data_IF_502922446816
#
_entry.id   IF_502922446816
#
_cell.length_a   1.000
_cell.length_b   1.000
_cell.length_c   1.000
_cell.angle_alpha   90.00
_cell.angle_beta   90.00
_cell.angle_gamma   90.00
#
_symmetry.space_group_name_H-M   'P 1'
#
loop_
_entity.id
_entity.type
_entity.pdbx_description
1 polymer ?
#
# COMPACT_ATOMS: atom_id res chain seq x y z
N UNK A 1 45.37 -49.11 -17.20
CA UNK A 1 44.87 -49.74 -18.18
C UNK A 1 43.36 -49.08 -18.32
N UNK A 2 42.72 -48.74 -19.57
CA UNK A 2 41.56 -48.02 -19.34
C UNK A 2 40.37 -48.45 -19.37
N UNK A 3 39.61 -48.05 -19.10
CA UNK A 3 38.09 -48.13 -19.32
C UNK A 3 37.13 -47.48 -18.58
N UNK A 4 36.88 -46.06 -19.10
CA UNK A 4 35.29 -46.16 -19.30
C UNK A 4 34.44 -45.94 -20.04
N UNK A 5 33.03 -46.48 -18.82
CA UNK A 5 31.34 -46.32 -19.61
C UNK A 5 30.56 -45.48 -19.47
N UNK A 6 30.58 -44.62 -19.83
CA UNK A 6 29.54 -43.21 -19.85
C UNK A 6 27.95 -44.07 -19.92
N UNK A 7 27.24 -43.46 -18.77
CA UNK A 7 26.04 -43.30 -19.10
C UNK A 7 25.19 -41.78 -18.84
N UNK A 8 24.96 -41.58 -20.19
CA UNK A 8 23.87 -40.20 -20.34
C UNK A 8 22.89 -39.98 -19.89
N UNK A 9 22.42 -39.18 -19.68
CA UNK A 9 20.83 -38.74 -18.70
C UNK A 9 19.91 -39.15 -19.55
N UNK A 10 18.63 -40.00 -19.32
CA UNK A 10 17.63 -40.21 -20.32
C UNK A 10 16.62 -39.00 -19.53
N UNK A 11 16.29 -38.77 -20.87
CA UNK A 11 15.20 -37.22 -20.79
C UNK A 11 13.72 -37.63 -20.91
N UNK A 12 12.77 -37.76 -19.89
CA UNK A 12 11.51 -38.47 -19.79
C UNK A 12 10.81 -36.91 -20.05
N UNK A 13 10.08 -37.10 -21.59
CA UNK A 13 9.04 -36.17 -21.84
C UNK A 13 7.65 -36.64 -21.16
N UNK A 14 7.42 -35.68 -20.48
CA UNK A 14 5.75 -35.90 -20.26
C UNK A 14 4.83 -34.93 -20.86
N UNK A 15 4.14 -35.83 -21.48
CA UNK A 15 2.68 -35.06 -22.51
C UNK A 15 1.61 -35.33 -21.42
N UNK A 16 1.34 -34.35 -21.18
CA UNK A 16 0.04 -33.92 -20.58
C UNK A 16 -0.84 -33.03 -21.95
N UNK A 17 -2.06 -33.86 -21.98
CA UNK A 17 -3.18 -33.58 -23.19
C UNK A 17 -4.51 -32.50 -22.14
N UNK A 18 -4.83 -31.19 -22.66
CA UNK A 18 -5.45 -29.96 -22.26
C UNK A 18 -6.79 -30.82 -21.90
N UNK A 19 -7.26 -30.74 -21.12
CA UNK A 19 -8.72 -30.92 -20.78
C UNK A 19 -9.59 -29.69 -20.79
N UNK A 20 -10.43 -29.42 -21.59
CA UNK A 20 -10.88 -28.16 -21.36
C UNK A 20 -12.51 -28.17 -20.43
N UNK A 21 -12.52 -26.79 -19.74
CA UNK A 21 -13.61 -26.38 -19.02
C UNK A 21 -14.23 -25.30 -19.24
N UNK A 22 -15.37 -24.78 -19.16
CA UNK A 22 -15.94 -24.00 -20.04
C UNK A 22 -16.48 -22.42 -19.61
N UNK A 23 -16.29 -22.24 -19.97
CA UNK A 23 -16.43 -20.37 -19.73
C UNK A 23 -17.80 -20.09 -19.29
N UNK A 24 -17.67 -19.73 -17.62
CA UNK A 24 -18.33 -19.01 -16.81
C UNK A 24 -18.22 -17.53 -17.01
N UNK A 25 -18.99 -16.64 -17.39
CA UNK A 25 -18.85 -15.60 -17.46
C UNK A 25 -19.19 -14.79 -16.19
N UNK A 26 -18.84 -14.44 -15.28
CA UNK A 26 -19.37 -13.53 -13.97
C UNK A 26 -19.24 -12.07 -13.91
N UNK A 27 -20.32 -11.52 -13.94
CA UNK A 27 -20.46 -10.03 -14.64
C UNK A 27 -19.84 -9.40 -12.98
N UNK A 28 -19.04 -9.12 -13.88
CA UNK A 28 -18.07 -7.79 -12.50
C UNK A 28 -19.33 -6.20 -12.83
N UNK A 29 -19.79 -6.06 -11.39
CA UNK A 29 -20.22 -4.84 -11.03
C UNK A 29 -19.14 -3.55 -10.92
N UNK A 30 -19.22 -2.70 -11.94
CA UNK A 30 -18.08 -1.63 -12.17
C UNK A 30 -17.89 -1.05 -10.32
N UNK A 31 -16.36 -1.37 -10.24
CA UNK A 31 -15.77 -0.15 -9.66
C UNK A 31 -15.34 0.50 -10.49
N UNK A 32 -15.53 2.07 -10.28
CA UNK A 32 -15.38 2.75 -10.85
C UNK A 32 -13.49 3.05 -10.95
N UNK A 33 -12.68 3.06 -11.93
CA UNK A 33 -11.31 3.55 -12.21
C UNK A 33 -11.55 4.69 -12.63
N UNK A 34 -11.42 6.00 -12.16
CA UNK A 34 -11.11 7.16 -12.93
C UNK A 34 -9.41 6.80 -13.25
N UNK A 35 -9.19 6.53 -14.72
CA UNK A 35 -7.82 7.00 -15.21
C UNK A 35 -7.98 7.72 -16.17
N UNK A 36 -7.49 8.73 -15.66
CA UNK A 36 -7.62 10.08 -16.37
C UNK A 36 -6.42 10.16 -17.63
N UNK A 37 -6.46 9.34 -18.69
CA UNK A 37 -6.02 9.68 -20.08
C UNK A 37 -6.25 11.10 -20.38
N UNK A 38 -5.26 11.98 -21.07
CA UNK A 38 -5.59 13.00 -21.78
C UNK A 38 -5.55 12.54 -22.82
N UNK A 39 -6.96 12.70 -24.07
CA UNK A 39 -6.78 12.53 -25.30
C UNK A 39 -8.40 12.63 -26.03
N UNK A 40 -8.18 13.83 -26.74
CA UNK A 40 -10.02 14.27 -26.84
C UNK A 40 -10.77 13.40 -27.72
N UNK A 41 -11.81 13.52 -27.25
CA UNK A 41 -13.17 13.12 -28.32
C UNK A 41 -14.58 13.27 -27.72
N UNK A 42 -15.24 14.26 -27.75
CA UNK A 42 -16.69 15.05 -27.35
C UNK A 42 -17.90 13.26 -27.81
N UNK A 43 -18.51 12.54 -27.37
CA UNK A 43 -19.24 11.83 -27.91
C UNK A 43 -20.52 11.51 -26.14
N UNK A 44 -21.78 12.42 -26.59
CA UNK A 44 -22.19 12.02 -25.55
C UNK A 44 -22.72 10.57 -25.20
N UNK A 45 -22.86 10.65 -24.20
CA UNK A 45 -23.36 8.80 -23.33
C UNK A 45 -24.96 9.28 -22.52
N UNK A 46 -25.84 8.14 -23.12
CA UNK A 46 -27.01 8.59 -22.79
C UNK A 46 -27.29 7.67 -20.99
N UNK A 47 -28.12 7.98 -20.44
CA UNK A 47 -28.15 7.61 -19.41
C UNK A 47 -29.50 6.21 -18.92
N UNK A 48 -28.72 5.21 -19.09
CA UNK A 48 -29.45 4.07 -19.10
C UNK A 48 -29.49 3.54 -17.29
N UNK A 49 -30.80 3.64 -16.69
CA UNK A 49 -31.05 3.38 -15.39
C UNK A 49 -31.13 1.69 -15.22
N UNK A 50 -29.94 1.06 -14.52
CA UNK A 50 -30.32 0.08 -13.35
C UNK A 50 -30.81 -0.27 -12.49
N UNK A 51 -32.09 -0.11 -12.02
CA UNK A 51 -32.52 -1.13 -10.68
C UNK A 51 -33.34 -2.41 -10.90
N UNK A 52 -33.00 -3.22 -10.69
CA UNK A 52 -33.71 -4.83 -10.93
C UNK A 52 -32.96 -5.40 -9.50
N UNK A 53 -33.39 -5.29 -8.21
CA UNK A 53 -33.27 -5.60 -7.05
C UNK A 53 -33.39 -7.15 -7.45
N UNK A 54 -32.74 -8.19 -6.57
CA UNK A 54 -32.63 -9.88 -6.80
C UNK A 54 -32.78 -9.92 -5.89
N UNK A 55 -34.46 -10.48 -5.50
CA UNK A 55 -34.84 -11.07 -4.57
C UNK A 55 -34.15 -12.75 -4.06
N UNK A 56 -33.79 -12.10 -3.14
CA UNK A 56 -32.87 -13.57 -2.29
C UNK A 56 -33.70 -14.26 -1.89
N UNK A 57 -33.82 -15.88 -2.09
CA UNK A 57 -34.58 -16.85 -1.34
C UNK A 57 -33.24 -17.31 -0.85
N UNK A 58 -33.93 -17.41 0.49
CA UNK A 58 -33.12 -18.06 1.59
C UNK A 58 -32.92 -19.75 1.28
N UNK A 59 -31.94 -19.99 2.38
CA UNK A 59 -31.37 -21.67 1.78
C UNK A 59 -30.05 -21.92 2.21
N UNK A 60 -30.03 -22.28 4.09
CA UNK A 60 -28.83 -22.61 4.38
C UNK A 60 -27.38 -22.35 4.50
N UNK A 61 -26.99 -21.48 5.93
CA UNK A 61 -26.36 -21.19 5.97
C UNK A 61 -24.84 -22.65 5.85
N UNK A 62 -24.06 -22.27 4.72
CA UNK A 62 -22.73 -22.71 4.77
C UNK A 62 -21.88 -21.90 5.59
N UNK A 63 -21.58 -22.56 7.17
CA UNK A 63 -20.28 -22.11 7.53
C UNK A 63 -19.28 -21.91 6.74
N UNK A 64 -18.81 -20.72 5.83
CA UNK A 64 -17.49 -20.44 5.44
C UNK A 64 -16.58 -20.37 6.52
N UNK A 65 -16.47 -21.64 6.44
CA UNK A 65 -14.68 -22.37 7.12
C UNK A 65 -13.73 -21.54 6.09
N UNK A 66 -13.08 -20.62 6.89
CA UNK A 66 -12.00 -19.94 5.89
C UNK A 66 -10.53 -20.72 6.22
N UNK A 67 -10.10 -22.02 5.61
CA UNK A 67 -8.80 -21.92 5.99
C UNK A 67 -7.76 -20.76 5.98
N UNK A 68 -7.01 -20.68 6.84
CA UNK A 68 -5.93 -20.07 6.66
C UNK A 68 -5.09 -21.09 6.54
N UNK A 69 -4.46 -21.41 5.21
CA UNK A 69 -2.99 -21.88 5.14
C UNK A 69 -2.42 -20.60 4.85
N UNK A 70 -1.03 -20.40 5.38
CA UNK A 70 -0.21 -19.03 5.03
C UNK A 70 -0.02 -19.08 3.82
N UNK A 71 -0.78 -19.68 2.83
CA UNK A 71 -0.18 -19.20 1.45
C UNK A 71 -1.21 -19.05 0.18
N UNK A 72 -2.71 -18.87 0.78
CA UNK A 72 -3.47 -18.30 -0.28
C UNK A 72 -4.61 -17.39 -0.44
N UNK A 73 -3.30 -16.14 0.05
CA UNK A 73 -4.16 -14.71 -0.20
C UNK A 73 -3.65 -14.42 -1.82
N UNK A 74 -4.29 -13.95 -2.72
CA UNK A 74 -3.84 -13.82 -3.69
C UNK A 74 -2.96 -12.66 -4.20
N UNK A 75 -1.61 -12.13 -3.53
CA UNK A 75 -0.60 -11.49 -3.55
C UNK A 75 -0.45 -11.61 -4.83
N UNK A 76 -0.27 -12.85 -5.44
CA UNK A 76 0.07 -13.09 -6.83
C UNK A 76 -0.21 -11.91 -8.01
N UNK A 77 -2.13 -11.39 -7.96
CA UNK A 77 -2.57 -10.13 -9.16
C UNK A 77 -2.56 -9.13 -8.55
N UNK A 78 -2.44 -8.47 -6.97
CA UNK A 78 -2.08 -7.33 -7.20
C UNK A 78 -0.12 -7.32 -7.15
N UNK A 79 0.36 -8.42 -7.13
CA UNK A 79 1.91 -8.48 -7.13
C UNK A 79 2.18 -8.44 -9.02
N UNK A 80 0.95 -9.03 -9.72
CA UNK A 80 1.53 -9.12 -11.07
C UNK A 80 1.23 -7.43 -11.87
N UNK A 81 0.08 -6.86 -11.09
CA UNK A 81 -0.08 -5.73 -11.41
C UNK A 81 1.02 -4.90 -11.26
N UNK A 82 1.53 -4.73 -10.26
CA UNK A 82 2.84 -3.79 -9.60
C UNK A 82 3.63 -4.04 -10.35
N UNK A 83 4.20 -5.15 -10.94
CA UNK A 83 5.49 -5.99 -12.00
C UNK A 83 5.14 -5.60 -13.45
N UNK A 84 3.75 -4.69 -13.28
CA UNK A 84 4.06 -3.95 -15.14
C UNK A 84 4.79 -2.94 -15.01
N UNK A 85 5.80 -3.01 -16.26
CA UNK A 85 7.01 -1.69 -16.38
C UNK A 85 6.30 -0.42 -16.17
N UNK A 86 4.94 -0.08 -16.70
CA UNK A 86 4.21 1.29 -16.83
C UNK A 86 3.51 1.61 -15.38
N UNK A 87 3.61 0.79 -14.39
CA UNK A 87 3.01 1.31 -12.95
C UNK A 87 4.25 1.45 -12.16
N UNK A 88 3.44 2.94 -11.49
CA UNK A 88 4.53 3.91 -11.14
C UNK A 88 3.82 4.16 -9.85
N UNK A 89 2.66 3.64 -9.84
CA UNK A 89 1.88 3.79 -8.39
C UNK A 89 0.95 3.47 -8.09
N UNK A 90 0.86 2.31 -6.72
CA UNK A 90 -0.37 0.97 -6.75
C UNK A 90 -0.85 1.91 -5.60
N UNK A 91 -2.03 2.19 -5.62
CA UNK A 91 -3.10 2.14 -4.48
C UNK A 91 -3.23 1.04 -3.86
N UNK A 92 -3.29 1.22 -2.60
CA UNK A 92 -3.77 -0.44 -1.36
C UNK A 92 -4.35 -0.04 -0.33
N UNK A 93 -6.04 -0.09 -0.51
CA UNK A 93 -6.81 0.36 0.28
C UNK A 93 -7.17 -0.85 0.98
N UNK A 94 -8.12 -0.40 2.05
CA UNK A 94 -8.82 -1.36 2.71
C UNK A 94 -10.31 -1.34 3.04
N UNK A 95 -10.96 -2.48 2.80
CA UNK A 95 -12.29 -2.20 2.72
C UNK A 95 -12.63 -1.74 4.34
N UNK A 96 -11.79 -1.71 5.42
CA UNK A 96 -12.00 -0.95 6.72
C UNK A 96 -10.65 -0.77 8.02
N UNK A 97 -10.67 0.36 8.44
CA UNK A 97 -9.66 0.34 9.40
C UNK A 97 -9.05 -0.67 10.73
N UNK A 98 -9.59 -1.56 10.35
CA UNK A 98 -9.48 -2.93 11.90
C UNK A 98 -9.75 -4.27 11.66
N UNK A 99 -9.87 -4.40 9.93
CA UNK A 99 -9.23 -5.99 9.90
C UNK A 99 -8.22 -6.63 9.36
N UNK A 100 -8.13 -7.50 10.48
CA UNK A 100 -6.87 -7.82 10.89
C UNK A 100 -6.19 -8.95 9.81
N UNK A 101 -7.33 -9.62 8.87
CA UNK A 101 -6.89 -10.37 7.27
C UNK A 101 -6.60 -9.35 6.69
N UNK A 102 -7.15 -8.15 6.43
CA UNK A 102 -7.06 -6.82 5.51
C UNK A 102 -5.55 -6.76 5.73
N UNK A 103 -4.58 -6.32 6.58
CA UNK A 103 -3.48 -5.49 7.22
C UNK A 103 -2.68 -6.64 7.15
N UNK A 104 -2.65 -8.24 7.29
CA UNK A 104 -1.91 -8.99 7.51
C UNK A 104 -1.26 -9.10 6.01
N UNK A 105 -2.55 -9.16 5.23
CA UNK A 105 -2.46 -9.30 3.66
C UNK A 105 -1.60 -8.64 2.84
N UNK A 106 -2.22 -6.61 3.20
CA UNK A 106 -1.27 -5.92 2.95
C UNK A 106 0.28 -5.71 3.61
N UNK A 107 0.65 -6.69 4.61
CA UNK A 107 2.17 -6.98 5.12
C UNK A 107 2.49 -7.60 3.95
N UNK A 108 2.11 -8.38 3.59
CA UNK A 108 2.47 -9.48 2.30
C UNK A 108 2.78 -8.82 0.91
N UNK A 109 1.92 -8.49 0.73
CA UNK A 109 2.05 -7.65 -0.65
C UNK A 109 3.50 -6.50 -0.35
N UNK A 110 3.34 -5.86 0.51
CA UNK A 110 4.31 -4.90 0.57
C UNK A 110 5.51 -5.54 0.73
N UNK A 111 5.66 -6.35 1.71
CA UNK A 111 7.05 -7.63 1.28
C UNK A 111 7.89 -7.89 0.19
N UNK A 112 6.59 -8.53 -0.45
CA UNK A 112 6.86 -9.02 -1.68
C UNK A 112 7.04 -7.98 -3.14
N UNK A 113 6.61 -6.91 -3.06
CA UNK A 113 7.00 -5.44 -3.79
C UNK A 113 8.19 -5.11 -3.51
N UNK A 114 8.85 -5.21 -2.06
CA UNK A 114 10.00 -4.57 -2.00
C UNK A 114 10.93 -5.83 -2.56
N UNK A 115 10.94 -6.82 -2.34
CA UNK A 115 11.97 -7.99 -2.27
C UNK A 115 11.87 -8.34 -4.11
N UNK A 116 10.85 -8.03 -5.04
CA UNK A 116 10.63 -7.81 -6.35
C UNK A 116 11.63 -6.66 -7.00
N UNK A 117 11.81 -5.58 -5.56
CA UNK A 117 12.25 -3.98 -6.63
C UNK A 117 11.44 -3.15 -6.91
N UNK A 118 9.99 -3.50 -6.94
CA UNK A 118 8.94 -2.75 -7.13
C UNK A 118 8.60 -1.71 -5.95
N UNK A 119 8.95 -2.07 -5.48
CA UNK A 119 8.35 -0.98 -4.02
C UNK A 119 9.67 0.28 -3.35
N UNK A 120 9.48 1.30 -3.40
CA UNK A 120 10.76 2.54 -3.24
C UNK A 120 10.02 2.74 -2.09
N UNK A 121 8.52 3.39 -2.34
CA UNK A 121 7.82 4.30 -1.61
C UNK A 121 6.75 3.91 -0.90
N UNK A 122 6.61 3.28 0.55
CA UNK A 122 5.43 3.72 1.32
C UNK A 122 5.43 4.83 1.91
N UNK A 123 3.60 5.11 1.23
CA UNK A 123 3.17 6.80 1.59
C UNK A 123 2.15 5.74 2.34
N UNK A 124 1.49 6.43 3.28
CA UNK A 124 0.87 5.47 4.43
C UNK A 124 -0.36 7.09 4.82
N UNK A 125 -1.28 6.80 5.41
CA UNK A 125 -2.28 7.88 5.52
C UNK A 125 -2.12 8.09 7.05
N UNK A 126 -0.88 8.82 7.40
CA UNK A 126 -0.56 9.24 8.65
C UNK A 126 -0.25 10.88 8.75
N UNK A 127 -0.31 11.25 9.33
CA UNK A 127 1.26 12.56 9.49
C UNK A 127 2.45 12.62 8.98
N UNK A 128 2.87 13.48 8.30
CA UNK A 128 4.29 14.10 7.71
C UNK A 128 4.74 13.69 8.52
N UNK A 129 4.78 13.81 9.68
CA UNK A 129 5.86 13.98 11.10
C UNK A 129 5.73 12.57 11.44
N UNK A 130 5.17 11.55 11.55
CA UNK A 130 4.44 10.34 12.14
C UNK A 130 5.33 9.55 10.69
N UNK A 131 5.37 9.97 9.64
CA UNK A 131 5.81 9.47 8.81
C UNK A 131 7.22 8.91 8.89
N UNK A 132 7.91 11.00 9.15
CA UNK A 132 8.91 11.24 8.97
C UNK A 132 9.63 10.06 10.12
N UNK A 133 9.15 10.10 11.44
CA UNK A 133 9.72 9.20 12.71
C UNK A 133 9.94 8.05 12.53
N UNK A 134 8.76 7.53 11.66
CA UNK A 134 8.66 5.49 11.37
C UNK A 134 9.54 5.33 10.28
N UNK A 135 10.22 6.31 9.12
CA UNK A 135 11.35 6.38 8.47
C UNK A 135 12.90 6.13 8.66
N UNK A 136 12.78 6.43 10.08
CA UNK A 136 13.81 6.76 10.57
C UNK A 136 14.32 5.22 11.31
N UNK A 137 12.99 5.10 11.88
CA UNK A 137 12.86 3.86 12.21
C UNK A 137 13.09 2.85 11.21
N UNK A 138 12.40 2.42 10.50
CA UNK A 138 12.34 1.51 9.38
C UNK A 138 13.53 1.68 8.83
N UNK A 139 14.62 2.47 8.55
CA UNK A 139 15.79 2.50 7.86
C UNK A 139 16.81 2.50 8.68
N UNK A 140 16.57 2.23 9.96
CA UNK A 140 17.94 2.27 10.85
C UNK A 140 18.73 3.36 11.09
N UNK A 141 17.59 4.63 10.80
CA UNK A 141 18.45 6.05 11.22
C UNK A 141 18.21 6.35 12.15
N UNK A 142 17.86 5.88 13.50
CA UNK A 142 16.97 5.94 14.61
C UNK A 142 17.45 4.83 15.78
N UNK A 143 17.67 4.88 17.14
CA UNK A 143 17.99 4.09 18.16
C UNK A 143 15.98 3.59 18.37
N UNK A 144 15.09 4.22 18.00
CA UNK A 144 13.79 3.90 18.21
C UNK A 144 13.46 2.71 17.80
N UNK A 145 12.54 1.70 18.94
CA UNK A 145 12.20 0.73 18.27
C UNK A 145 10.58 0.83 17.63
N UNK A 146 10.61 0.65 16.32
CA UNK A 146 9.68 0.38 15.49
C UNK A 146 8.28 0.45 16.05
N UNK A 147 8.12 -0.56 17.12
CA UNK A 147 6.60 -0.21 17.83
C UNK A 147 6.44 1.01 19.07
N UNK A 148 7.40 1.55 18.95
CA UNK A 148 7.41 2.84 19.93
C UNK A 148 7.01 3.89 18.62
N UNK A 149 7.68 4.05 17.28
CA UNK A 149 7.02 5.22 16.71
C UNK A 149 5.75 4.57 15.69
N UNK A 150 5.60 3.54 15.75
CA UNK A 150 4.35 3.04 15.25
C UNK A 150 3.09 3.35 16.42
N UNK A 151 3.75 3.54 17.67
CA UNK A 151 2.60 4.28 18.83
C UNK A 151 1.98 5.63 18.65
N UNK A 152 3.35 6.40 18.55
CA UNK A 152 3.86 7.52 18.57
C UNK A 152 3.06 8.29 17.56
N UNK A 153 2.34 7.52 16.23
CA UNK A 153 1.58 8.46 15.53
C UNK A 153 0.03 8.69 15.89
N UNK A 154 -0.46 7.96 17.05
CA UNK A 154 -1.57 8.52 17.45
C UNK A 154 -2.79 7.78 17.27
N UNK A 155 -2.47 7.02 16.09
CA UNK A 155 -3.99 6.40 15.64
C UNK A 155 -4.15 5.03 16.00
N UNK A 156 -4.97 4.59 16.26
CA UNK A 156 -5.67 2.70 17.04
C UNK A 156 -5.51 2.21 16.16
N UNK A 157 -6.33 2.46 15.05
CA UNK A 157 -5.89 1.71 13.44
C UNK A 157 -5.37 1.22 13.12
N UNK A 158 -3.79 2.02 13.09
CA UNK A 158 -2.63 1.67 13.30
C UNK A 158 -1.60 1.19 14.16
N UNK A 159 -1.97 0.95 15.17
CA UNK A 159 -0.88 0.06 16.42
C UNK A 159 -1.87 -0.76 16.55
N UNK A 160 -1.31 -1.90 15.58
CA UNK A 160 -1.87 -3.40 15.45
C UNK A 160 -0.60 -4.40 15.46
N UNK A 161 -0.63 -5.36 15.80
CA UNK A 161 0.32 -6.34 16.10
C UNK A 161 0.28 -6.86 14.57
N UNK A 162 -0.37 -6.80 13.65
CA UNK A 162 -0.18 -6.95 11.96
C UNK A 162 0.47 -6.18 11.30
N UNK A 163 0.28 -4.90 11.94
CA UNK A 163 0.92 -3.89 11.33
C UNK A 163 2.14 -4.11 11.36
N UNK A 164 2.29 -4.12 13.09
CA UNK A 164 3.67 -4.17 13.37
C UNK A 164 4.60 -4.93 13.09
N UNK A 165 3.88 -6.61 12.53
CA UNK A 165 4.53 -7.40 12.17
C UNK A 165 5.20 -7.19 10.53
N UNK A 166 4.11 -6.74 9.68
CA UNK A 166 4.33 -6.29 8.26
C UNK A 166 5.58 -5.32 8.46
N UNK A 167 5.82 -4.25 9.58
CA UNK A 167 6.71 -3.34 9.34
C UNK A 167 8.13 -3.85 10.01
N UNK A 168 7.89 -5.17 10.40
CA UNK A 168 9.26 -5.20 10.85
C UNK A 168 9.73 -6.67 10.25
N UNK A 169 9.07 -7.17 9.09
CA UNK A 169 9.24 -7.82 7.98
C UNK A 169 9.80 -7.15 6.82
N UNK A 170 9.94 -5.64 6.96
CA UNK A 170 10.06 -5.25 5.72
C UNK A 170 11.24 -3.87 6.51
N UNK A 171 11.06 -3.79 7.73
CA UNK A 171 12.28 -3.48 8.11
C UNK A 171 13.53 -4.33 8.59
N UNK A 172 13.19 -5.88 8.66
CA UNK A 172 14.72 -6.84 8.49
C UNK A 172 15.20 -6.43 7.16
N UNK A 173 13.93 -6.83 6.16
CA UNK A 173 14.38 -6.63 4.74
C UNK A 173 15.21 -5.34 3.89
N UNK A 174 14.62 -4.51 4.69
CA UNK A 174 15.75 -2.97 4.37
C UNK A 174 17.20 -3.10 5.14
N UNK A 175 17.70 -4.13 6.63
CA UNK A 175 18.46 -3.83 6.70
C UNK A 175 19.21 -4.70 6.30
N UNK A 176 18.93 -5.54 5.25
CA UNK A 176 20.00 -6.83 4.33
C UNK A 176 20.11 -5.92 3.24
N UNK A 177 19.38 -4.64 2.30
CA UNK A 177 19.62 -3.56 1.64
C UNK A 177 20.57 -2.61 1.44
N UNK A 178 21.63 -2.47 0.33
CA UNK A 178 22.05 -0.81 0.36
C UNK A 178 21.22 0.26 0.70
N UNK A 179 21.69 1.48 0.88
CA UNK A 179 20.69 2.03 1.94
C UNK A 179 19.72 2.77 0.15
N UNK A 180 20.48 2.99 -0.79
CA UNK A 180 19.77 3.51 -2.27
C UNK A 180 18.69 2.55 -2.69
N UNK A 181 18.53 1.58 -1.94
CA UNK A 181 17.33 0.15 -2.27
C UNK A 181 16.43 -0.14 -1.20
N UNK A 182 16.67 0.10 -0.10
CA UNK A 182 16.12 0.48 1.41
C UNK A 182 14.81 1.13 0.87
N UNK A 183 13.22 0.70 0.78
CA UNK A 183 12.29 1.08 1.13
C UNK A 183 12.01 2.64 1.87
N UNK A 184 11.71 3.53 1.63
CA UNK A 184 11.22 4.74 2.34
C UNK A 184 9.82 4.70 2.86
N UNK A 185 9.56 5.83 3.82
CA UNK A 185 8.55 5.72 4.60
C UNK A 185 8.00 6.66 4.61
N UNK A 186 6.88 7.33 3.96
CA UNK A 186 6.22 9.04 3.82
C UNK A 186 5.13 8.82 4.63
N UNK A 187 4.48 10.03 5.47
CA UNK A 187 3.16 10.02 5.45
C UNK A 187 2.94 11.16 4.58
N UNK A 188 1.01 10.94 4.42
CA UNK A 188 0.86 11.65 3.20
C UNK A 188 -0.61 12.46 3.49
N UNK A 189 -0.65 12.65 4.97
CA UNK A 189 -1.93 12.64 5.95
C UNK A 189 -1.19 14.31 6.21
N UNK A 190 -2.45 15.15 6.76
CA UNK A 190 -2.19 16.71 7.53
C UNK A 190 -3.08 16.13 9.20
N UNK A 191 -2.20 15.46 9.57
CA UNK A 191 -2.32 14.33 11.01
C UNK A 191 -1.37 14.12 12.30
N UNK A 192 -1.52 14.95 12.78
CA UNK A 192 -2.18 16.10 13.42
C UNK A 192 -1.03 17.26 12.82
N UNK A 193 -1.66 18.45 11.90
CA UNK A 193 -1.05 19.34 11.73
C UNK A 193 0.40 20.36 12.11
N UNK A 194 -0.28 20.38 13.65
CA UNK A 194 1.00 21.42 14.50
C UNK A 194 2.30 20.38 14.49
N UNK A 195 2.24 19.12 14.46
CA UNK A 195 3.55 18.38 14.75
C UNK A 195 3.94 18.55 13.84
N UNK A 196 3.62 18.25 12.22
CA UNK A 196 4.17 18.57 10.84
C UNK A 196 4.84 20.28 11.09
N UNK A 197 3.92 20.81 11.33
CA UNK A 197 4.57 22.51 11.56
C UNK A 197 5.41 22.32 12.41
N UNK A 198 5.77 21.92 13.46
CA UNK A 198 6.82 22.04 14.27
C UNK A 198 8.44 21.72 13.68
N UNK A 199 8.00 20.38 13.09
CA UNK A 199 8.97 20.08 12.41
C UNK A 199 9.77 21.35 11.17
N UNK A 200 8.86 22.02 10.57
CA UNK A 200 8.98 22.50 9.77
C UNK A 200 9.60 24.36 10.51
N UNK A 201 9.32 24.77 11.68
CA UNK A 201 9.59 25.81 12.39
C UNK A 201 11.26 25.31 12.99
N UNK A 202 11.38 24.12 13.37
CA UNK A 202 12.67 23.00 13.90
C UNK A 202 13.76 23.46 12.70
N UNK A 203 13.06 23.19 11.63
CA UNK A 203 14.33 23.36 10.38
C UNK A 203 14.21 25.19 9.76
N UNK A 204 13.97 25.62 10.67
CA UNK A 204 14.27 27.06 10.18
C UNK A 204 13.52 28.10 9.17
N UNK A 205 11.86 27.38 9.07
CA UNK A 205 10.81 27.72 8.12
C UNK A 205 9.91 28.76 8.91
N UNK A 206 10.23 30.42 8.26
CA UNK A 206 9.03 31.14 9.12
C UNK A 206 7.84 31.69 8.16
N UNK A 207 6.66 31.38 8.63
CA UNK A 207 5.79 31.75 8.24
C UNK A 207 4.33 32.12 9.89
N UNK A 208 3.57 33.43 9.41
CA UNK A 208 2.79 33.41 10.76
C UNK A 208 1.61 32.75 10.53
N UNK A 209 1.44 31.58 9.34
CA UNK A 209 0.62 30.64 9.55
C UNK A 209 0.86 29.49 10.57
N UNK A 210 2.34 29.33 10.05
CA UNK A 210 3.40 27.92 10.97
C UNK A 210 3.30 28.74 12.55
N UNK A 211 3.35 29.51 13.24
CA UNK A 211 3.59 30.33 14.13
C UNK A 211 1.62 29.99 15.21
N UNK A 212 0.74 30.56 14.67
CA UNK A 212 -0.31 30.18 14.51
C UNK A 212 -0.39 28.33 14.91
N UNK A 213 -0.51 27.93 14.38
CA UNK A 213 -0.77 26.45 13.72
C UNK A 213 0.21 25.96 15.25
N UNK A 214 1.43 26.07 15.59
CA UNK A 214 1.89 25.97 16.56
C UNK A 214 1.32 26.00 17.84
N UNK A 215 0.84 27.08 17.61
CA UNK A 215 0.18 27.56 19.21
C UNK A 215 -1.19 27.05 19.18
N UNK A 216 -1.69 26.61 18.03
CA UNK A 216 -3.18 25.54 18.31
C UNK A 216 -4.10 27.01 17.76
N UNK A 217 -3.95 28.07 17.65
CA UNK A 217 -4.58 29.39 16.96
C UNK A 217 -5.51 29.36 16.18
N UNK A 218 -6.79 29.39 16.28
CA UNK A 218 -7.65 29.10 14.95
C UNK A 218 -7.35 29.51 13.82
N UNK A 219 -6.94 29.27 12.85
CA UNK A 219 -6.97 29.85 11.19
C UNK A 219 -7.96 30.56 10.78
N UNK A 220 -7.91 32.04 10.58
CA UNK A 220 -8.98 32.87 9.88
C UNK A 220 -8.24 33.22 8.86
N UNK A 221 -9.37 32.97 7.43
CA UNK A 221 -8.75 33.47 6.01
C UNK A 221 -7.95 35.08 6.15
N UNK A 222 -8.37 35.77 7.10
CA UNK A 222 -7.79 37.49 7.28
C UNK A 222 -6.13 37.36 7.70
N UNK A 223 -6.02 35.67 8.49
CA UNK A 223 -4.81 35.88 8.77
C UNK A 223 -3.49 34.69 7.78
N UNK A 224 -4.28 34.18 6.95
CA UNK A 224 -3.67 33.86 5.41
C UNK A 224 -3.23 34.95 4.98
N UNK A 225 -2.12 35.75 5.01
CA UNK A 225 -1.01 36.48 3.93
C UNK A 225 -1.43 35.93 2.61
N UNK A 226 -2.02 36.74 1.67
CA UNK A 226 -2.28 36.15 0.19
C UNK A 226 -0.95 35.53 -0.11
N UNK A 227 -1.00 34.33 -0.53
CA UNK A 227 -0.31 33.61 -1.03
C UNK A 227 1.17 34.36 -1.91
N UNK A 228 2.59 34.58 -1.91
CA UNK A 228 3.41 35.14 -2.98
C UNK A 228 3.21 34.71 -4.32
N UNK A 229 2.87 35.43 -4.90
CA UNK A 229 2.27 35.29 -6.81
C UNK A 229 3.38 34.33 -6.97
N UNK A 230 4.26 33.90 -6.65
CA UNK A 230 5.14 32.43 -7.50
C UNK A 230 6.17 31.99 -6.63
N UNK A 231 5.84 30.72 -6.62
CA UNK A 231 7.17 29.93 -6.32
C UNK A 231 8.24 30.16 -6.90
N UNK A 232 9.81 29.88 -6.61
CA UNK A 232 11.01 30.33 -7.53
C UNK A 232 11.01 28.98 -8.37
#
# INVERSE_FOLDING_TARGET
MFGLLGRGPVAARLHLRPVGLPALQVGFQAVKFAVQALAGGLGRVAKRRQHRAVKGRGGHGRSVRWPLPCGLVNTERECELAQRPEVRVLGLGEPTHGSAEAFTWKGQVLLSLAQTGRLRVLAWECGFASGRRLDAALRGHSQEPLASALRAQGFWCWNTEEILAGLRDLQSWNAAQPPAERVRFVGVDVQPPHVGVQLLVDAGHEAPVLRELCLRIPLNCSTAGKAPSALP
#
